data_IF_873803048728
#
_entry.id   IF_873803048728
#
_cell.length_a   1.000
_cell.length_b   1.000
_cell.length_c   1.000
_cell.angle_alpha   90.00
_cell.angle_beta   90.00
_cell.angle_gamma   90.00
#
_symmetry.space_group_name_H-M   'P 1'
#
loop_
_entity.id
_entity.type
_entity.pdbx_description
1 polymer ?
#
# COMPACT_ATOMS: atom_id res chain seq x y z
N UNK A 1 -0.48 3.35 6.24
CA UNK A 1 0.50 2.45 5.45
C UNK A 1 1.88 3.71 6.24
N UNK A 2 2.74 2.54 5.55
CA UNK A 2 4.03 3.10 6.06
C UNK A 2 5.27 2.22 5.58
N UNK A 3 6.72 3.30 4.87
CA UNK A 3 7.45 2.84 4.16
C UNK A 3 8.45 2.76 5.05
N UNK A 4 8.90 1.83 5.31
CA UNK A 4 10.35 1.19 5.94
C UNK A 4 11.80 1.15 5.03
N UNK A 5 12.73 1.94 5.49
CA UNK A 5 14.08 1.63 4.72
C UNK A 5 15.55 1.11 5.92
N UNK A 6 15.97 0.08 5.15
CA UNK A 6 16.91 0.12 6.57
C UNK A 6 16.14 -0.70 7.40
N UNK A 7 15.35 -0.75 7.90
CA UNK A 7 14.52 -1.00 9.00
C UNK A 7 14.19 0.48 10.20
N UNK A 8 13.95 1.48 9.46
CA UNK A 8 13.48 2.51 9.70
C UNK A 8 12.21 2.90 9.22
N UNK A 9 11.04 3.47 9.67
CA UNK A 9 9.89 3.99 9.36
C UNK A 9 10.45 5.58 8.62
N UNK A 10 10.16 5.46 7.16
CA UNK A 10 10.32 6.59 6.49
C UNK A 10 9.35 8.01 6.43
N UNK A 11 8.58 6.71 5.77
CA UNK A 11 7.14 7.82 5.87
C UNK A 11 5.72 7.31 6.15
N UNK A 12 5.01 7.41 6.58
CA UNK A 12 3.58 7.26 7.52
C UNK A 12 2.39 8.29 6.95
N UNK A 13 1.34 7.69 6.11
CA UNK A 13 0.41 8.02 5.78
C UNK A 13 -0.71 7.43 6.65
N UNK A 14 -2.41 8.21 5.80
CA UNK A 14 -3.61 7.37 6.25
C UNK A 14 -4.61 7.60 5.09
N UNK A 15 -5.28 7.19 4.97
CA UNK A 15 -6.48 7.41 3.10
C UNK A 15 -7.24 9.18 4.07
N UNK A 16 -6.64 9.77 2.73
CA UNK A 16 -7.33 11.20 2.32
C UNK A 16 -8.04 11.44 1.70
N UNK A 17 -8.96 10.48 0.94
CA UNK A 17 -9.86 10.23 -0.24
C UNK A 17 -10.99 11.62 0.73
N UNK A 18 -11.43 11.40 1.57
CA UNK A 18 -12.83 12.21 2.09
C UNK A 18 -12.59 13.18 2.86
N UNK A 19 -11.56 13.43 3.26
CA UNK A 19 -10.80 14.42 3.79
C UNK A 19 -10.34 15.88 2.31
N UNK A 20 -9.84 15.25 1.53
CA UNK A 20 -9.07 16.21 0.25
C UNK A 20 -10.31 16.02 -1.35
N UNK A 21 -11.45 15.61 -1.11
CA UNK A 21 -12.06 15.16 -2.18
C UNK A 21 -11.42 14.34 -3.22
N UNK A 22 -10.23 13.81 -3.27
CA UNK A 22 -9.42 13.23 -4.00
C UNK A 22 -9.28 11.93 -4.03
N UNK A 23 -10.12 11.23 -4.93
CA UNK A 23 -10.07 9.45 -4.98
C UNK A 23 -8.76 8.79 -5.30
N UNK A 24 -7.66 9.47 -5.46
CA UNK A 24 -6.68 9.13 -5.57
C UNK A 24 -5.68 9.44 -4.23
N UNK A 25 -6.42 9.74 -3.23
CA UNK A 25 -5.44 9.87 -2.29
C UNK A 25 -5.60 8.75 -1.08
N UNK A 26 -5.08 7.65 -1.47
CA UNK A 26 -4.93 6.37 -0.67
C UNK A 26 -3.73 6.35 0.16
N UNK A 27 -3.93 5.74 1.08
CA UNK A 27 -2.65 5.51 2.25
C UNK A 27 -1.01 5.48 1.41
N UNK A 28 -1.15 4.17 0.48
CA UNK A 28 -0.19 3.74 -0.67
C UNK A 28 0.24 4.77 -0.84
N UNK A 29 -0.37 5.82 -1.83
CA UNK A 29 0.57 6.44 -2.88
C UNK A 29 0.63 7.89 -1.87
N UNK A 30 0.25 8.30 -0.88
CA UNK A 30 0.78 9.28 -0.25
C UNK A 30 1.85 8.77 0.66
N UNK A 31 2.17 7.87 1.23
CA UNK A 31 3.64 7.30 2.16
C UNK A 31 4.26 7.03 0.80
N UNK A 32 4.13 6.33 -0.32
CA UNK A 32 5.45 6.27 -1.26
C UNK A 32 5.74 7.37 -2.02
N UNK A 33 4.82 8.30 -2.15
CA UNK A 33 5.68 9.70 -2.88
C UNK A 33 6.10 10.66 -1.66
N UNK A 34 5.67 10.40 0.15
CA UNK A 34 6.80 11.35 1.12
C UNK A 34 7.81 10.43 0.82
N UNK A 35 8.05 9.16 1.00
CA UNK A 35 9.01 8.76 0.87
C UNK A 35 10.48 9.03 -0.23
N UNK A 36 9.78 8.96 -1.64
CA UNK A 36 10.31 9.26 -2.20
C UNK A 36 11.03 10.64 -2.11
N UNK A 37 9.98 12.10 -2.01
CA UNK A 37 10.32 13.10 -1.44
C UNK A 37 11.74 13.10 -0.65
N UNK A 38 11.67 12.54 0.45
CA UNK A 38 12.55 12.26 1.73
C UNK A 38 13.80 11.76 0.91
N UNK A 39 13.86 11.06 0.62
CA UNK A 39 15.10 9.89 -0.43
C UNK A 39 15.42 11.07 -1.23
N UNK A 40 14.42 11.90 -2.04
CA UNK A 40 15.46 12.26 -3.28
C UNK A 40 15.38 11.59 -4.47
N UNK A 41 14.95 10.20 -4.40
CA UNK A 41 14.78 9.37 -5.81
C UNK A 41 13.13 8.76 -5.92
N UNK A 42 12.94 8.72 -7.20
CA UNK A 42 11.66 7.88 -7.74
C UNK A 42 11.62 6.22 -7.39
N UNK A 43 13.28 5.84 -6.91
CA UNK A 43 13.19 4.51 -7.08
C UNK A 43 13.23 3.91 -5.56
N UNK A 44 12.22 3.83 -5.10
CA UNK A 44 12.43 3.17 -3.90
C UNK A 44 12.70 1.30 -3.74
N UNK A 45 13.74 1.17 -3.92
CA UNK A 45 14.13 -0.25 -4.68
C UNK A 45 14.86 -1.09 -2.89
N UNK A 46 15.53 0.29 -1.89
CA UNK A 46 15.32 -0.73 -0.64
C UNK A 46 14.46 -0.71 0.69
N UNK A 47 12.92 -0.43 0.09
CA UNK A 47 12.17 0.03 0.69
C UNK A 47 10.85 -0.81 1.07
N UNK A 48 10.65 -1.12 1.78
CA UNK A 48 9.00 -1.92 2.40
C UNK A 48 7.72 -1.48 2.67
N UNK A 49 6.75 -1.46 1.80
CA UNK A 49 5.60 -1.17 1.95
C UNK A 49 4.73 -1.78 2.82
N UNK A 50 4.35 -1.54 3.89
CA UNK A 50 3.45 -1.92 5.42
C UNK A 50 2.25 -1.34 5.42
N UNK A 51 1.27 -2.31 4.31
CA UNK A 51 -0.44 -1.61 4.74
C UNK A 51 -1.55 -2.68 5.63
N UNK A 52 -2.53 -2.07 5.95
CA UNK A 52 -2.91 -2.85 6.51
C UNK A 52 -4.29 -3.78 5.87
N UNK A 53 -4.58 -2.51 4.59
CA UNK A 53 -5.31 -3.79 3.29
C UNK A 53 -4.70 -3.92 1.95
N UNK A 54 -4.87 -5.19 1.45
CA UNK A 54 -4.28 -5.16 0.57
C UNK A 54 -4.81 -4.19 -0.60
N UNK A 55 -3.28 -3.64 -1.59
CA UNK A 55 -2.89 -2.69 -2.33
C UNK A 55 -4.37 -2.67 -3.81
N UNK A 56 -5.03 -2.07 -4.20
CA UNK A 56 -6.02 -1.78 -4.86
C UNK A 56 -5.08 -1.96 -6.38
N UNK A 57 -5.78 -1.95 -7.48
CA UNK A 57 -4.69 -1.52 -8.83
C UNK A 57 -4.40 -0.60 -9.17
N UNK A 58 -5.05 0.65 -8.72
CA UNK A 58 -4.22 2.20 -8.73
C UNK A 58 -2.92 1.95 -7.62
N UNK A 59 -2.73 1.71 -6.35
CA UNK A 59 -1.98 1.82 -5.67
C UNK A 59 -0.98 0.42 -6.30
N UNK A 60 -1.16 -0.75 -7.04
CA UNK A 60 -0.02 -1.67 -7.35
C UNK A 60 0.50 -1.03 -7.95
N UNK A 61 -0.22 -0.33 -8.95
CA UNK A 61 0.30 0.47 -10.49
C UNK A 61 1.56 1.36 -9.62
N UNK A 62 1.32 2.17 -8.34
CA UNK A 62 2.62 3.02 -8.19
C UNK A 62 3.28 2.18 -7.19
N UNK A 63 3.48 1.40 -6.34
CA UNK A 63 3.81 0.42 -6.14
C UNK A 63 5.48 0.17 -7.36
N UNK A 64 4.58 -0.69 -8.36
CA UNK A 64 5.74 -1.03 -9.20
C UNK A 64 6.47 0.32 -9.94
N UNK A 65 5.53 1.21 -9.82
CA UNK A 65 6.68 2.58 -10.97
C UNK A 65 7.32 3.13 -9.82
N UNK A 66 7.16 2.99 -8.33
CA UNK A 66 8.07 3.51 -7.70
C UNK A 66 9.22 2.32 -7.09
N UNK A 67 9.53 1.06 -7.64
CA UNK A 67 10.05 -0.22 -7.41
C UNK A 67 10.47 -0.68 -6.07
N UNK A 68 9.39 -0.57 -5.59
CA UNK A 68 9.35 -0.59 -4.56
C UNK A 68 9.77 -2.67 -4.19
N UNK A 69 10.53 -2.80 -3.07
CA UNK A 69 11.12 -4.17 -2.83
C UNK A 69 10.31 -5.12 -2.06
N UNK A 70 9.49 -4.77 -1.75
CA UNK A 70 8.14 -6.08 -1.07
C UNK A 70 6.77 -5.18 -0.48
N UNK A 71 5.91 -5.76 -0.53
CA UNK A 71 5.02 -5.17 0.21
C UNK A 71 4.38 -6.19 1.14
N UNK A 72 4.00 -5.45 1.67
CA UNK A 72 3.58 -6.43 3.63
C UNK A 72 2.35 -5.89 3.69
N UNK A 73 0.95 -6.59 3.75
CA UNK A 73 -0.51 -6.15 3.96
C UNK A 73 -1.06 -7.33 5.02
N UNK A 74 -1.80 -6.68 5.56
CA UNK A 74 -2.91 -7.27 6.76
C UNK A 74 -3.80 -8.18 6.29
N UNK A 75 -5.22 -7.76 5.79
CA UNK A 75 -6.10 -7.93 5.54
C UNK A 75 -6.30 -8.14 3.65
N UNK A 76 -6.92 -9.10 3.67
CA UNK A 76 -7.13 -9.28 2.19
C UNK A 76 -8.65 -8.56 1.31
N UNK A 77 -8.26 -7.98 0.48
CA UNK A 77 -9.36 -7.12 -0.07
C UNK A 77 -10.26 -8.17 -1.34
N UNK A 78 -11.22 -8.81 -1.13
CA UNK A 78 -11.77 -9.75 -1.85
C UNK A 78 -12.39 -9.29 -3.40
N UNK A 79 -12.99 -7.75 -3.13
CA UNK A 79 -13.63 -6.76 -3.79
C UNK A 79 -12.59 -6.02 -4.86
N UNK A 80 -11.55 -5.40 -4.23
CA UNK A 80 -10.94 -4.32 -4.99
C UNK A 80 -9.30 -4.55 -4.73
N UNK A 81 -8.73 -5.36 -4.17
CA UNK A 81 -7.51 -6.04 -3.68
C UNK A 81 -6.77 -6.44 -5.55
N UNK A 82 -5.85 -5.61 -5.91
CA UNK A 82 -5.03 -6.31 -6.88
C UNK A 82 -3.81 -6.57 -6.46
N UNK A 83 -3.44 -7.48 -5.68
CA UNK A 83 -1.68 -7.75 -5.37
C UNK A 83 -2.40 -9.30 -5.45
N UNK A 84 -3.19 -10.02 -5.46
CA UNK A 84 -3.67 -11.17 -5.50
C UNK A 84 -5.25 -11.57 -5.36
N UNK A 85 -5.64 -10.80 -4.59
CA UNK A 85 -7.08 -11.40 -4.38
C UNK A 85 -8.29 -11.22 -5.58
N UNK A 86 -8.38 -9.99 -5.95
CA UNK A 86 -9.28 -9.74 -7.31
C UNK A 86 -8.32 -10.03 -8.49
N UNK A 87 -7.03 -9.15 -8.80
CA UNK A 87 -5.89 -9.42 -9.85
C UNK A 87 -4.93 -9.67 -9.38
N UNK A 88 -3.66 -10.24 -10.14
CA UNK A 88 -2.40 -10.35 -9.70
C UNK A 88 -1.72 -9.50 -9.94
N UNK A 89 -1.31 -7.74 -10.11
CA UNK A 89 -1.15 -7.07 -10.38
C UNK A 89 0.60 -7.10 -10.02
N UNK A 90 1.02 -8.58 -8.92
CA UNK A 90 2.00 -8.30 -7.90
C UNK A 90 3.23 -8.71 -9.22
N UNK A 91 2.32 -9.85 -10.18
CA UNK A 91 3.14 -10.48 -10.96
C UNK A 91 2.35 -10.49 -12.62
N UNK A 92 3.20 -11.34 -13.68
CA UNK A 92 2.75 -11.46 -14.99
C UNK A 92 2.11 -10.20 -15.60
N UNK A 93 1.73 -9.03 -15.12
CA UNK A 93 1.38 -7.90 -16.04
C UNK A 93 2.39 -7.04 -16.20
N UNK A 94 3.28 -7.07 -15.99
CA UNK A 94 4.95 -6.20 -16.72
C UNK A 94 6.32 -6.83 -16.17
N UNK A 95 7.57 -6.51 -16.69
CA UNK A 95 8.26 -6.82 -15.86
C UNK A 95 8.46 -6.69 -14.94
N UNK A 96 8.09 -6.40 -14.13
CA UNK A 96 8.40 -5.50 -12.78
C UNK A 96 7.70 -6.68 -11.64
N UNK A 97 8.03 -7.71 -10.62
CA UNK A 97 7.71 -8.57 -9.98
C UNK A 97 7.79 -7.73 -8.74
N UNK A 98 6.47 -7.58 -7.75
CA UNK A 98 6.87 -7.10 -6.65
C UNK A 98 6.51 -8.49 -5.51
N UNK A 99 7.23 -8.54 -4.46
CA UNK A 99 7.22 -9.99 -3.53
C UNK A 99 6.10 -9.37 -2.84
N UNK A 100 5.10 -10.08 -1.91
CA UNK A 100 4.16 -9.70 -1.25
C UNK A 100 4.21 -10.70 -0.14
N UNK A 101 3.53 -10.24 1.04
CA UNK A 101 3.43 -11.14 2.27
C UNK A 101 2.25 -10.36 2.41
N UNK A 102 1.24 -11.76 2.79
CA UNK A 102 -0.23 -10.72 2.92
C UNK A 102 -0.65 -11.80 4.75
N UNK A 103 -1.66 -11.32 4.91
CA UNK A 103 -2.60 -12.11 5.96
C UNK A 103 -1.58 -11.34 7.32
N UNK A 104 -0.99 -10.68 7.19
CA UNK A 104 0.16 -10.20 8.53
C UNK A 104 -0.82 -9.60 9.38
N UNK A 105 -1.60 -10.29 10.61
CA UNK A 105 -2.20 -9.24 11.75
C UNK A 105 -3.25 -9.11 11.29
N UNK A 106 -3.78 -9.87 10.40
CA UNK A 106 -5.22 -9.60 9.58
C UNK A 106 -6.42 -9.45 10.49
N UNK A 107 -6.70 -10.09 11.08
CA UNK A 107 -7.89 -9.67 12.03
C UNK A 107 -8.09 -8.47 12.62
N UNK A 108 -6.74 -7.71 12.91
CA UNK A 108 -6.56 -6.66 13.80
C UNK A 108 -6.71 -5.98 12.80
N UNK A 109 -5.90 -5.80 11.64
CA UNK A 109 -6.24 -4.86 10.04
C UNK A 109 -7.95 -4.85 9.56
N UNK A 110 -8.28 -5.95 9.65
CA UNK A 110 -9.78 -6.02 9.68
C UNK A 110 -10.36 -5.18 10.60
N UNK A 111 -10.02 -5.55 11.29
CA UNK A 111 -10.71 -5.03 12.83
C UNK A 111 -10.39 -3.17 12.32
N UNK A 112 -9.43 -2.24 12.96
CA UNK A 112 -9.26 -1.13 12.42
C UNK A 112 -9.99 -0.85 11.03
N UNK A 113 -10.25 -1.15 10.18
CA UNK A 113 -10.82 -0.87 9.08
C UNK A 113 -12.27 -1.07 9.09
N UNK A 114 -12.89 -1.92 9.71
CA UNK A 114 -14.70 -1.87 10.37
C UNK A 114 -14.95 -1.14 11.04
N UNK A 115 -14.08 -0.70 12.11
CA UNK A 115 -14.33 0.08 13.06
C UNK A 115 -14.07 1.41 12.46
N UNK A 116 -13.34 1.99 11.32
CA UNK A 116 -12.66 3.18 10.40
C UNK A 116 -13.97 3.60 9.68
N UNK A 117 -14.69 2.34 8.92
CA UNK A 117 -15.51 2.89 8.09
C UNK A 117 -17.19 2.76 8.99
N UNK A 118 -17.26 2.12 9.67
CA UNK A 118 -18.47 2.41 10.87
C UNK A 118 -18.37 3.92 11.02
N UNK A 119 -17.32 4.74 11.32
CA UNK A 119 -17.49 6.20 11.74
C UNK A 119 -17.70 7.29 11.03
N UNK A 120 -17.31 6.31 9.76
CA UNK A 120 -17.50 7.01 8.56
C UNK A 120 -19.27 7.17 7.85
N UNK A 121 -19.91 6.70 8.71
CA UNK A 121 -21.29 6.66 8.12
C UNK A 121 -22.04 7.74 9.06
#
# INVERSE_FOLDING_TARGET
ACVVCGGEIISRAHNLVETRSDASAHAELLALSAAAKKLGTRRLNDCILYVTLEPCAMCMGAIMNFRIAAVVFGAFDPEAGCCVSRCELSCGMTNINIPYVGGIREEECRNLLTAFFRNKR
#
